data_IF_096669117755
#
_entry.id   IF_096669117755
#
_cell.length_a   1.000
_cell.length_b   1.000
_cell.length_c   1.000
_cell.angle_alpha   90.00
_cell.angle_beta   90.00
_cell.angle_gamma   90.00
#
_symmetry.space_group_name_H-M   'P 1'
#
loop_
_entity.id
_entity.type
_entity.pdbx_description
1 polymer ?
#
# COMPACT_ATOMS: atom_id res chain seq x y z
N UNK A 1 -13.57 4.79 10.81
CA UNK A 1 -12.50 3.97 10.93
C UNK A 1 -12.82 2.78 10.23
N UNK A 2 -11.85 2.76 9.27
CA UNK A 2 -11.43 1.62 8.18
C UNK A 2 -11.04 0.23 8.54
N UNK A 3 -10.88 0.02 9.96
CA UNK A 3 -10.01 -1.10 10.55
C UNK A 3 -10.05 -2.27 10.43
N UNK A 4 -11.60 -2.55 9.91
CA UNK A 4 -11.75 -4.03 9.21
C UNK A 4 -11.63 -4.42 7.67
N UNK A 5 -11.27 -3.09 6.97
CA UNK A 5 -10.91 -3.34 5.30
C UNK A 5 -10.11 -4.26 5.19
N UNK A 6 -10.26 -5.86 4.66
CA UNK A 6 -9.43 -6.50 4.06
C UNK A 6 -9.30 -6.46 2.70
N UNK A 7 -9.56 -5.70 1.85
CA UNK A 7 -10.20 -5.73 0.28
C UNK A 7 -10.08 -4.49 -0.27
N UNK A 8 -9.57 -3.55 -0.72
CA UNK A 8 -9.22 -2.18 -1.24
C UNK A 8 -8.56 -2.15 -2.95
N UNK A 9 -9.67 -2.05 -3.49
CA UNK A 9 -9.02 -2.06 -4.88
C UNK A 9 -10.09 -1.12 -5.66
N UNK A 10 -9.28 0.15 -6.14
CA UNK A 10 -9.51 1.14 -6.85
C UNK A 10 -8.97 1.54 -7.66
N UNK A 11 -8.19 0.03 -8.68
CA UNK A 11 -7.82 0.33 -9.98
C UNK A 11 -8.60 1.04 -10.42
N UNK A 12 -8.30 0.51 -12.07
CA UNK A 12 -8.86 1.20 -13.48
C UNK A 12 -9.71 2.60 -13.58
N UNK A 13 -8.76 3.88 -12.60
CA UNK A 13 -9.74 4.54 -12.51
C UNK A 13 -9.09 6.01 -13.41
N UNK A 14 -9.61 7.21 -12.81
CA UNK A 14 -8.65 8.23 -13.15
C UNK A 14 -8.21 9.04 -11.68
N UNK A 15 -8.09 8.69 -10.85
CA UNK A 15 -7.31 9.05 -9.58
C UNK A 15 -5.67 9.66 -9.61
N UNK A 16 -5.87 10.75 -9.40
CA UNK A 16 -4.07 11.63 -9.09
C UNK A 16 -4.21 11.91 -7.56
N UNK A 17 -2.83 12.09 -7.52
CA UNK A 17 -2.35 12.79 -5.76
C UNK A 17 -1.51 11.52 -5.65
N UNK A 18 -1.25 11.80 -4.09
CA UNK A 18 -0.23 10.70 -3.62
C UNK A 18 -0.93 9.82 -2.64
N UNK A 19 0.11 8.58 -2.77
CA UNK A 19 -0.53 7.48 -1.62
C UNK A 19 -0.81 7.81 -0.48
N UNK A 20 -1.85 8.27 0.54
CA UNK A 20 -1.76 8.56 1.95
C UNK A 20 -1.36 7.77 2.86
N UNK A 21 -0.54 8.21 3.91
CA UNK A 21 0.08 7.49 4.85
C UNK A 21 -0.66 6.96 5.76
N UNK A 22 -1.92 7.51 5.82
CA UNK A 22 -2.78 6.82 6.82
C UNK A 22 -3.48 5.56 6.21
N UNK A 23 -3.09 5.04 4.93
CA UNK A 23 -3.86 3.43 4.50
C UNK A 23 -2.79 2.32 5.65
N UNK A 24 -1.12 2.98 5.85
CA UNK A 24 -0.58 2.33 6.26
C UNK A 24 -1.09 1.65 7.65
N UNK A 25 -2.00 2.31 8.67
CA UNK A 25 -2.60 2.13 9.89
C UNK A 25 -3.81 0.84 9.18
N UNK A 26 -4.05 0.29 8.55
CA UNK A 26 -4.73 -0.86 7.95
C UNK A 26 -4.25 -2.14 8.18
N UNK A 27 -3.94 -2.23 9.32
CA UNK A 27 -3.00 -3.38 9.47
C UNK A 27 -3.50 -5.22 9.24
N UNK A 28 -4.99 -4.94 9.06
CA UNK A 28 -5.34 -6.04 8.58
C UNK A 28 -5.56 -6.56 6.88
N UNK A 29 -5.41 -5.06 6.39
CA UNK A 29 -5.76 -5.33 4.81
C UNK A 29 -4.82 -6.24 3.79
N UNK A 30 -5.40 -6.89 3.40
CA UNK A 30 -5.03 -8.47 2.54
C UNK A 30 -4.51 -7.90 1.22
N UNK A 31 -5.25 -7.38 0.73
CA UNK A 31 -5.26 -6.84 -0.70
C UNK A 31 -5.23 -5.52 -1.35
N UNK A 32 -4.60 -4.67 -1.92
CA UNK A 32 -4.68 -3.26 -2.18
C UNK A 32 -4.00 -3.22 -3.60
N UNK A 33 -5.13 -3.11 -4.37
CA UNK A 33 -4.96 -2.80 -5.51
C UNK A 33 -5.11 -1.05 -6.57
N UNK A 34 -4.35 -0.88 -6.79
CA UNK A 34 -4.63 0.45 -7.17
C UNK A 34 -4.10 0.79 -8.57
N UNK A 35 -3.63 0.15 -9.67
CA UNK A 35 -3.51 -0.08 -10.59
C UNK A 35 -4.42 0.67 -12.17
N UNK A 36 -3.42 1.05 -13.06
CA UNK A 36 -4.03 1.79 -13.91
C UNK A 36 -4.58 3.21 -13.28
N UNK A 37 -4.12 3.65 -12.76
CA UNK A 37 -4.69 5.26 -12.17
C UNK A 37 -3.54 6.56 -12.66
N UNK A 38 -3.51 7.52 -12.08
CA UNK A 38 -2.62 8.56 -12.31
C UNK A 38 -1.73 9.26 -10.85
N UNK A 39 -1.47 7.95 -9.87
CA UNK A 39 -1.13 7.94 -8.51
C UNK A 39 0.17 8.78 -9.10
N UNK A 40 0.40 9.44 -8.22
CA UNK A 40 2.12 9.85 -7.89
C UNK A 40 3.03 10.11 -6.93
N UNK A 41 4.34 10.42 -6.91
CA UNK A 41 5.17 10.44 -5.27
C UNK A 41 5.38 8.63 -4.82
N UNK A 42 5.84 8.74 -3.88
CA UNK A 42 6.51 7.19 -3.11
C UNK A 42 5.35 6.56 -2.06
N UNK A 43 6.16 5.39 -2.31
CA UNK A 43 5.44 3.96 -1.60
C UNK A 43 5.63 4.79 0.33
N UNK A 44 4.29 5.03 0.98
CA UNK A 44 5.09 5.46 2.54
C UNK A 44 5.58 4.39 2.83
N UNK A 45 6.65 4.63 4.40
CA UNK A 45 7.44 3.60 4.81
C UNK A 45 6.47 2.97 5.92
N UNK A 46 5.59 3.22 6.03
CA UNK A 46 4.46 3.46 6.90
C UNK A 46 3.62 1.94 6.20
N UNK A 47 3.61 1.72 5.24
CA UNK A 47 3.32 0.52 4.56
C UNK A 47 4.08 -0.72 4.77
N UNK A 48 5.09 -0.92 5.88
CA UNK A 48 5.61 -2.00 6.41
C UNK A 48 4.67 -2.27 7.60
N UNK A 49 3.81 -1.51 7.98
CA UNK A 49 2.61 -1.95 9.26
C UNK A 49 1.71 -2.61 8.35
N UNK A 50 1.59 -3.02 7.53
CA UNK A 50 0.39 -3.85 6.96
C UNK A 50 0.99 -5.30 6.96
N UNK A 51 1.06 -6.11 7.98
CA UNK A 51 1.84 -7.03 7.89
C UNK A 51 0.33 -8.04 7.55
N UNK A 52 -0.48 -7.89 7.22
CA UNK A 52 -1.26 -9.00 6.67
C UNK A 52 -1.65 -9.02 5.19
N UNK A 53 -0.95 -7.74 5.04
CA UNK A 53 -0.90 -7.68 3.09
C UNK A 53 -0.04 -8.96 2.16
N UNK A 54 -1.03 -9.24 1.43
CA UNK A 54 -0.98 -10.68 0.83
C UNK A 54 -0.82 -10.11 -0.67
N UNK A 55 -1.29 -9.26 -1.45
CA UNK A 55 -0.97 -8.56 -2.60
C UNK A 55 -0.76 -6.77 -2.70
N UNK A 56 -0.10 -6.22 -3.37
CA UNK A 56 0.07 -5.05 -3.54
C UNK A 56 0.06 -4.81 -5.37
N UNK A 57 -0.55 -4.54 -5.95
CA UNK A 57 -0.52 -4.01 -7.33
C UNK A 57 -1.06 -2.63 -7.41
N UNK A 58 0.14 -2.27 -8.30
CA UNK A 58 0.13 -0.42 -8.59
C UNK A 58 0.99 0.14 -9.67
N UNK A 59 0.99 -0.96 -10.52
CA UNK A 59 1.43 -0.90 -11.98
C UNK A 59 0.30 0.13 -12.72
N UNK A 60 1.05 0.48 -13.76
CA UNK A 60 0.53 2.04 -14.71
C UNK A 60 -0.22 2.64 -13.90
N UNK A 61 1.29 3.22 -12.69
CA UNK A 61 0.74 4.90 -12.59
C UNK A 61 1.76 5.50 -12.61
N UNK A 62 1.61 6.98 -12.10
CA UNK A 62 3.18 7.47 -11.90
C UNK A 62 3.95 7.63 -10.06
N UNK A 63 3.71 6.79 -10.16
CA UNK A 63 4.78 6.59 -8.67
C UNK A 63 6.11 6.41 -9.06
N UNK A 64 7.09 7.30 -8.47
CA UNK A 64 8.29 7.56 -8.14
C UNK A 64 9.50 6.69 -7.15
N UNK A 65 10.21 7.09 -7.05
CA UNK A 65 11.68 6.70 -5.57
C UNK A 65 11.82 5.24 -5.90
N UNK A 66 11.96 4.72 -4.70
CA UNK A 66 12.18 3.76 -4.12
C UNK A 66 11.57 3.14 -3.60
N UNK A 67 11.24 1.04 -3.48
CA UNK A 67 10.55 0.89 -2.50
C UNK A 67 11.04 0.68 -0.92
N UNK A 68 10.25 1.40 -0.03
CA UNK A 68 10.41 1.48 1.39
C UNK A 68 11.20 0.02 1.91
N UNK A 69 12.36 0.25 2.36
CA UNK A 69 13.15 -1.06 3.41
C UNK A 69 12.39 -1.69 4.18
N UNK A 70 11.51 -0.69 4.65
CA UNK A 70 9.86 -1.68 5.43
C UNK A 70 8.97 -2.75 5.15
N UNK A 71 8.92 -2.78 3.35
CA UNK A 71 8.20 -3.86 2.93
C UNK A 71 8.98 -5.15 3.07
N UNK A 72 10.28 -5.33 3.35
CA UNK A 72 11.09 -6.16 3.27
C UNK A 72 11.55 -6.85 4.68
N UNK A 73 11.29 -5.97 5.31
CA UNK A 73 11.34 -6.46 6.91
C UNK A 73 10.41 -7.33 7.22
N UNK A 74 9.96 -8.22 7.47
CA UNK A 74 9.28 -9.22 8.64
C UNK A 74 9.63 -8.13 9.86
N UNK A 75 8.40 -8.63 10.23
CA UNK A 75 8.70 -8.55 12.05
C UNK A 75 9.26 -10.12 12.72
N UNK A 76 10.48 -9.59 13.11
CA UNK A 76 11.25 -10.53 13.45
C UNK A 76 9.74 -11.02 14.75
N UNK A 77 9.92 -13.03 14.88
CA UNK A 77 9.25 -13.83 15.41
C UNK A 77 10.35 -13.75 16.43
N UNK A 78 9.93 -12.98 17.48
CA UNK A 78 10.54 -12.80 18.54
C UNK A 78 11.29 -14.83 19.00
N UNK A 79 12.40 -14.52 18.83
CA UNK A 79 13.73 -15.28 19.59
C UNK A 79 13.05 -14.59 21.59
#
# INVERSE_FOLDING_TARGET
SLSKLKYLNIGGNRLTGTIPVALGNLSILGWFFISENQIQGNIPSKFGSLTHLMAFRMQRNNLTGTLPESLFTYPLFGV
#
